data_IF_905628578777
#
_entry.id   IF_905628578777
#
_cell.length_a   1.000
_cell.length_b   1.000
_cell.length_c   1.000
_cell.angle_alpha   90.00
_cell.angle_beta   90.00
_cell.angle_gamma   90.00
#
_symmetry.space_group_name_H-M   'P 1'
#
loop_
_entity.id
_entity.type
_entity.pdbx_description
1 polymer ?
#
# COMPACT_ATOMS: atom_id res chain seq x y z
N UNK A 1 7.37 -0.11 15.50
CA UNK A 1 7.79 -1.37 14.02
C UNK A 1 8.04 -1.07 12.72
N UNK A 2 8.33 -1.52 11.94
CA UNK A 2 9.05 -1.69 10.63
C UNK A 2 8.09 -1.88 9.55
N UNK A 3 8.37 -1.34 8.43
CA UNK A 3 7.71 -1.42 7.14
C UNK A 3 7.98 -1.83 6.09
N UNK A 4 8.09 -3.40 5.51
CA UNK A 4 9.38 -3.88 4.53
C UNK A 4 8.56 -3.37 2.99
N UNK A 5 9.49 -3.28 2.57
CA UNK A 5 9.16 -2.70 0.67
C UNK A 5 9.98 -4.13 0.32
N UNK A 6 9.22 -4.50 -0.28
CA UNK A 6 10.16 -5.20 -1.92
C UNK A 6 9.48 -5.45 -2.90
N UNK A 7 10.93 -5.02 -3.63
CA UNK A 7 10.52 -4.69 -5.29
C UNK A 7 12.20 -5.43 -5.66
N UNK A 8 11.52 -6.30 -6.38
CA UNK A 8 12.43 -7.03 -7.17
C UNK A 8 13.36 -6.35 -8.55
N UNK A 9 12.83 -5.18 -8.46
CA UNK A 9 13.32 -4.37 -9.55
C UNK A 9 14.74 -3.52 -8.87
N UNK A 10 13.56 -2.83 -8.23
CA UNK A 10 14.81 -1.36 -7.24
C UNK A 10 15.20 -1.97 -5.70
N UNK A 11 14.98 -3.35 -5.16
CA UNK A 11 15.54 -3.95 -3.82
C UNK A 11 14.36 -3.47 -2.96
N UNK A 12 14.83 -4.27 -1.56
CA UNK A 12 13.81 -4.51 -0.70
C UNK A 12 14.73 -3.66 0.42
N UNK A 13 13.90 -3.26 1.55
CA UNK A 13 14.18 -2.07 2.39
C UNK A 13 13.10 -2.19 3.84
N UNK A 14 13.78 -1.72 4.74
CA UNK A 14 13.16 -1.72 5.67
C UNK A 14 12.92 -0.66 7.08
N UNK A 15 11.78 0.17 6.78
CA UNK A 15 11.54 1.82 7.20
C UNK A 15 10.86 1.71 8.63
N UNK A 16 10.89 2.75 9.18
CA UNK A 16 10.32 2.98 10.66
C UNK A 16 9.20 4.09 9.84
N UNK A 17 7.92 4.54 10.57
CA UNK A 17 6.82 5.17 10.04
C UNK A 17 7.75 6.54 9.24
N UNK A 18 8.82 7.22 10.18
CA UNK A 18 8.87 8.11 9.57
C UNK A 18 10.09 8.30 8.94
N UNK A 19 11.45 7.05 8.66
CA UNK A 19 11.81 7.50 7.35
C UNK A 19 11.20 6.99 6.05
N UNK A 20 9.68 5.94 6.15
CA UNK A 20 9.28 5.72 4.84
C UNK A 20 8.28 6.59 4.47
N UNK A 21 7.62 7.85 5.29
CA UNK A 21 6.88 8.87 5.25
C UNK A 21 8.04 10.35 4.89
N UNK A 22 9.02 9.84 5.02
CA UNK A 22 10.19 11.08 4.65
C UNK A 22 10.64 10.43 3.39
N UNK A 23 10.70 9.81 2.27
CA UNK A 23 10.75 9.45 0.96
C UNK A 23 10.10 10.44 0.79
N UNK A 24 8.61 10.43 0.87
CA UNK A 24 7.58 10.91 -0.17
C UNK A 24 7.86 12.29 0.02
N UNK A 25 8.15 12.96 -1.74
CA UNK A 25 8.14 14.46 -1.70
C UNK A 25 6.47 14.93 -1.60
N UNK A 26 5.48 14.29 -1.08
CA UNK A 26 4.20 15.02 -1.62
C UNK A 26 3.28 14.68 -0.22
N UNK A 27 3.19 15.54 0.74
CA UNK A 27 2.55 15.13 1.78
C UNK A 27 1.19 15.85 1.50
N UNK A 28 0.28 15.29 2.13
CA UNK A 28 -1.01 15.96 2.10
C UNK A 28 -1.77 15.60 3.01
N UNK A 29 -2.77 16.20 3.97
CA UNK A 29 -4.05 15.81 4.79
C UNK A 29 -4.84 14.79 3.93
N UNK A 30 -5.36 13.38 5.07
CA UNK A 30 -6.17 12.65 4.11
C UNK A 30 -7.38 12.70 3.89
N UNK A 31 -8.13 14.28 4.34
CA UNK A 31 -8.93 14.97 4.05
C UNK A 31 -9.32 15.19 2.57
N UNK A 32 -8.27 15.54 1.90
CA UNK A 32 -7.98 16.13 0.76
C UNK A 32 -8.33 15.10 -0.16
N UNK A 33 -8.77 13.60 0.06
CA UNK A 33 -8.77 13.01 -1.03
C UNK A 33 -9.71 11.78 -0.19
N UNK A 34 -10.09 11.68 1.07
CA UNK A 34 -10.95 10.55 1.51
C UNK A 34 -11.80 11.53 2.69
N UNK A 35 -13.04 11.62 2.38
CA UNK A 35 -13.82 12.21 3.43
C UNK A 35 -14.44 11.89 4.23
N UNK A 36 -13.87 12.42 5.54
CA UNK A 36 -14.26 12.16 6.54
C UNK A 36 -12.76 11.74 7.20
N UNK A 37 -11.50 11.70 6.95
CA UNK A 37 -10.63 10.81 7.23
C UNK A 37 -9.55 11.81 7.97
N UNK A 38 -9.38 12.09 8.85
CA UNK A 38 -8.23 12.89 9.21
C UNK A 38 -7.08 12.16 9.37
N UNK A 39 -5.97 12.92 9.20
CA UNK A 39 -4.26 12.56 9.25
C UNK A 39 -3.40 13.44 8.79
N UNK A 40 -2.41 12.66 8.92
CA UNK A 40 -1.44 13.00 7.49
C UNK A 40 -1.00 12.38 6.70
N UNK A 41 -0.66 12.26 5.57
CA UNK A 41 -0.84 11.10 4.26
C UNK A 41 0.63 11.41 3.50
N UNK A 42 0.83 10.39 2.84
CA UNK A 42 2.12 10.94 1.44
C UNK A 42 1.11 10.57 0.10
N UNK A 43 1.48 10.94 -0.67
CA UNK A 43 1.20 10.34 -2.02
C UNK A 43 1.86 9.67 -2.44
N UNK A 44 1.19 8.06 -2.87
CA UNK A 44 1.76 6.81 -2.80
C UNK A 44 2.78 6.64 -4.22
N UNK A 45 2.04 7.51 -5.42
CA UNK A 45 2.90 7.83 -6.99
C UNK A 45 4.02 8.66 -6.25
N UNK A 46 3.82 9.47 -6.13
CA UNK A 46 5.28 10.76 -5.66
C UNK A 46 6.03 9.30 -5.01
N UNK A 47 5.87 8.62 -4.01
CA UNK A 47 6.50 8.24 -2.94
C UNK A 47 7.31 7.14 -3.81
N UNK A 48 6.55 6.10 -4.53
CA UNK A 48 6.83 5.19 -5.80
C UNK A 48 8.27 5.54 -6.21
N UNK A 49 8.42 7.17 -7.14
CA UNK A 49 8.92 7.76 -7.98
C UNK A 49 10.22 7.94 -6.99
N UNK A 50 10.17 8.66 -6.15
CA UNK A 50 11.55 8.84 -5.09
C UNK A 50 12.05 7.88 -4.80
N UNK A 51 11.57 6.52 -4.78
CA UNK A 51 11.60 5.40 -4.31
C UNK A 51 12.85 4.64 -5.45
N UNK A 52 12.20 4.79 -6.60
CA UNK A 52 12.78 4.05 -8.02
C UNK A 52 13.80 5.29 -8.26
N UNK A 53 13.91 6.15 -7.86
CA UNK A 53 14.73 7.51 -8.38
C UNK A 53 15.99 7.22 -7.45
N UNK A 54 16.06 6.95 -6.05
CA UNK A 54 17.20 6.73 -5.16
C UNK A 54 17.74 5.53 -5.45
N UNK A 55 16.75 4.20 -6.38
CA UNK A 55 17.56 2.85 -6.59
C UNK A 55 18.12 2.86 -8.28
N UNK A 56 17.04 2.83 -8.78
CA UNK A 56 18.17 2.60 -10.09
C UNK A 56 17.69 3.82 -10.96
N UNK A 57 16.54 5.00 -10.79
CA UNK A 57 16.70 5.41 -11.71
C UNK A 57 15.07 5.37 -12.44
N UNK A 58 14.89 6.22 -13.40
CA UNK A 58 13.49 6.14 -14.04
C UNK A 58 13.20 4.91 -15.11
N UNK A 59 14.68 4.21 -15.61
CA UNK A 59 14.74 3.51 -16.67
C UNK A 59 14.00 2.11 -16.82
N UNK A 60 13.79 1.80 -15.51
CA UNK A 60 13.08 0.60 -15.48
C UNK A 60 11.90 0.54 -15.64
N UNK A 61 11.49 -0.90 -15.82
CA UNK A 61 9.84 -1.11 -15.85
C UNK A 61 9.06 -0.29 -14.61
N UNK A 62 7.70 0.02 -15.01
CA UNK A 62 6.58 0.38 -13.49
C UNK A 62 6.26 -0.95 -13.58
N UNK A 63 6.00 -1.14 -11.88
CA UNK A 63 5.13 -1.78 -11.41
C UNK A 63 3.49 -2.15 -12.32
N UNK A 64 3.18 -3.33 -12.10
CA UNK A 64 1.50 -3.71 -12.83
C UNK A 64 0.88 -4.01 -11.88
N UNK A 65 1.29 -3.72 -9.84
CA UNK A 65 0.55 -3.93 -9.15
C UNK A 65 1.33 -3.22 -8.24
N UNK A 66 0.23 -2.96 -6.92
CA UNK A 66 1.01 -2.75 -5.71
C UNK A 66 0.39 -3.64 -4.76
N UNK A 67 0.98 -4.26 -3.88
CA UNK A 67 0.39 -5.35 -2.79
C UNK A 67 0.82 -4.68 -1.43
N UNK A 68 0.14 -4.87 -0.19
CA UNK A 68 -0.02 -4.16 0.77
C UNK A 68 -0.28 -5.50 1.40
N UNK A 69 0.66 -6.27 2.68
CA UNK A 69 0.04 -6.85 3.47
C UNK A 69 -0.23 -6.18 5.20
N UNK A 70 -1.25 -6.23 5.56
CA UNK A 70 -1.35 -6.00 6.83
C UNK A 70 -0.48 -6.78 8.29
N UNK A 71 -1.14 -6.70 9.04
CA UNK A 71 -0.38 -7.29 10.57
C UNK A 71 -0.70 -8.46 10.68
N UNK A 72 -2.04 -8.31 10.47
CA UNK A 72 -2.94 -9.57 10.73
C UNK A 72 -3.29 -10.46 9.30
N UNK A 73 -2.26 -10.11 8.50
CA UNK A 73 -2.22 -10.94 7.33
C UNK A 73 -3.41 -11.04 6.25
N UNK A 74 -4.06 -9.82 6.75
CA UNK A 74 -5.13 -9.37 5.17
C UNK A 74 -4.11 -9.06 4.42
N UNK A 75 -4.19 -8.91 2.98
CA UNK A 75 -3.56 -8.35 1.93
C UNK A 75 -4.91 -7.91 1.14
N UNK A 76 -4.13 -7.08 -0.10
CA UNK A 76 -4.73 -6.39 -1.13
C UNK A 76 -4.03 -5.90 -2.61
N UNK A 77 -4.25 -6.63 -3.22
CA UNK A 77 -3.36 -6.24 -4.41
C UNK A 77 -4.02 -5.44 -5.51
N UNK A 78 -3.34 -4.62 -6.05
CA UNK A 78 -4.55 -3.32 -6.67
C UNK A 78 -3.92 -3.05 -7.84
N UNK A 79 -3.94 -3.33 -8.95
CA UNK A 79 -3.93 -2.23 -10.35
C UNK A 79 -3.05 -1.29 -10.01
N UNK A 80 -2.10 -1.09 -10.83
CA UNK A 80 -1.40 0.23 -10.90
C UNK A 80 -1.99 1.69 -11.73
N UNK A 81 -3.23 1.00 -12.37
CA UNK A 81 -3.90 1.85 -12.95
C UNK A 81 -4.81 2.69 -12.12
N UNK A 82 -5.14 2.28 -10.80
CA UNK A 82 -6.27 2.66 -9.68
C UNK A 82 -5.61 3.35 -8.70
N UNK A 83 -4.37 3.06 -9.14
CA UNK A 83 -3.89 4.51 -7.90
C UNK A 83 -3.25 5.64 -8.20
N UNK A 84 -3.96 6.33 -9.12
CA UNK A 84 -3.66 7.81 -9.25
C UNK A 84 -4.24 8.31 -7.53
N UNK A 85 -4.66 7.98 -7.33
CA UNK A 85 -5.33 9.10 -5.74
C UNK A 85 -4.99 8.46 -4.53
N UNK A 86 -4.32 6.93 -4.81
CA UNK A 86 -3.79 6.49 -3.31
C UNK A 86 -2.86 7.22 -2.55
N UNK A 87 -3.08 6.78 -1.28
CA UNK A 87 -2.46 7.62 -0.31
C UNK A 87 -1.88 6.60 1.04
N UNK A 88 -0.97 6.66 1.71
CA UNK A 88 -0.99 5.86 3.38
C UNK A 88 -1.26 7.25 3.96
N UNK A 89 -2.04 7.12 5.07
CA UNK A 89 -2.13 7.53 6.15
C UNK A 89 -1.13 6.96 6.99
N UNK A 90 -0.47 7.99 7.89
CA UNK A 90 1.00 7.70 8.42
C UNK A 90 1.26 8.18 9.32
N UNK A 91 0.04 9.02 9.98
CA UNK A 91 0.29 9.93 11.82
C UNK A 91 -1.08 11.05 11.46
N UNK A 92 -1.62 11.10 12.78
CA UNK A 92 -3.13 12.00 13.49
C UNK A 92 -2.44 12.91 12.84
N UNK A 93 -3.43 14.10 12.98
CA UNK A 93 -3.39 15.83 12.41
C UNK A 93 -1.71 16.60 13.57
N UNK A 94 -1.99 15.75 14.37
CA UNK A 94 -0.47 16.19 15.51
C UNK A 94 0.40 16.02 15.01
N UNK A 95 0.43 14.69 14.25
CA UNK A 95 2.09 14.63 13.87
C UNK A 95 2.12 12.97 14.90
N UNK A 96 1.26 12.72 15.77
CA UNK A 96 1.50 12.09 16.55
C UNK A 96 1.15 10.38 15.73
N UNK A 97 2.13 9.01 16.51
CA UNK A 97 1.18 7.89 15.63
C UNK A 97 -0.22 7.64 15.36
N UNK A 98 -0.55 6.58 14.66
CA UNK A 98 -1.71 6.80 14.30
C UNK A 98 -2.36 5.54 15.68
N UNK A 99 -4.07 5.99 15.86
CA UNK A 99 -4.17 5.17 17.02
C UNK A 99 -5.09 4.03 16.66
N UNK A 100 -5.36 3.94 15.78
CA UNK A 100 -6.34 3.10 14.75
C UNK A 100 -5.64 2.81 13.40
N UNK A 101 -5.02 1.38 13.03
CA UNK A 101 -4.27 0.96 12.22
C UNK A 101 -3.11 1.81 11.97
N UNK A 102 -2.48 1.71 13.51
CA UNK A 102 -1.38 1.29 13.63
C UNK A 102 -0.08 0.47 12.79
N UNK A 103 0.79 0.21 11.86
CA UNK A 103 1.62 1.90 11.37
C UNK A 103 1.18 2.68 10.63
N UNK A 104 0.60 2.18 9.29
CA UNK A 104 0.11 2.99 8.61
C UNK A 104 -1.41 2.52 7.66
N UNK A 105 -1.63 3.30 6.83
CA UNK A 105 -3.28 2.52 6.21
C UNK A 105 -3.22 3.16 5.04
N UNK A 106 -3.42 2.41 3.87
CA UNK A 106 -3.79 2.47 2.67
C UNK A 106 -4.53 2.67 2.48
N UNK A 107 -5.21 4.04 1.65
CA UNK A 107 -6.75 4.10 1.05
C UNK A 107 -6.49 4.58 -0.34
N UNK A 108 -7.26 3.90 -1.02
CA UNK A 108 -7.22 3.62 -2.80
C UNK A 108 -8.10 4.75 -3.04
N UNK A 109 -9.06 5.91 -3.03
CA UNK A 109 -10.26 6.28 -3.19
C UNK A 109 -11.19 6.11 -4.74
N UNK A 110 -9.92 5.92 -5.76
CA UNK A 110 -10.71 5.07 -6.67
C UNK A 110 -10.80 3.73 -6.96
N UNK A 111 -10.74 3.12 -6.20
CA UNK A 111 -10.41 1.72 -5.64
C UNK A 111 -12.36 1.14 -6.18
N UNK A 112 -11.95 -0.14 -6.61
CA UNK A 112 -13.27 -0.41 -7.10
C UNK A 112 -13.72 -1.26 -5.55
N UNK A 113 -13.42 -0.94 -4.58
CA UNK A 113 -13.81 -1.98 -3.40
C UNK A 113 -13.18 -1.34 -2.48
N UNK A 114 -13.92 -1.08 -1.17
CA UNK A 114 -13.44 -0.24 0.09
C UNK A 114 -12.53 -1.54 0.90
N UNK A 115 -12.50 -2.52 0.65
CA UNK A 115 -11.49 -3.56 0.77
C UNK A 115 -10.32 -3.41 0.51
N UNK A 116 -10.00 -2.61 -0.57
CA UNK A 116 -8.47 -2.06 -0.80
C UNK A 116 -8.20 -1.35 0.20
N UNK A 117 -8.89 -0.48 1.29
CA UNK A 117 -8.33 0.52 2.29
C UNK A 117 -7.68 -0.43 2.97
N UNK A 118 -6.80 -0.64 3.12
CA UNK A 118 -6.08 -1.52 4.30
C UNK A 118 -5.51 -0.87 5.45
N UNK A 119 -5.43 -1.43 6.50
CA UNK A 119 -5.09 -0.88 8.06
C UNK A 119 -4.14 -1.63 8.36
N UNK A 120 -3.01 -1.25 9.02
CA UNK A 120 -2.05 -1.74 9.79
C UNK A 120 -1.07 -2.29 8.58
N UNK A 121 -0.87 -1.59 7.88
CA UNK A 121 -0.02 -2.24 6.75
C UNK A 121 1.48 -2.46 6.85
N UNK A 122 2.28 -3.66 6.85
CA UNK A 122 3.49 -3.99 7.25
C UNK A 122 4.30 -3.88 6.04
N UNK A 123 3.63 -4.47 5.03
CA UNK A 123 4.21 -5.06 4.35
C UNK A 123 3.95 -4.10 2.70
N UNK A 124 4.81 -3.54 1.86
CA UNK A 124 4.39 -3.01 0.74
C UNK A 124 5.29 -3.59 -0.88
N UNK A 125 4.44 -4.05 -1.75
CA UNK A 125 5.37 -5.03 -2.57
C UNK A 125 4.87 -4.44 -3.67
N UNK A 126 5.97 -4.47 -4.59
CA UNK A 126 6.15 -3.52 -6.16
C UNK A 126 6.08 -5.01 -7.00
N UNK A 127 4.96 -5.38 -7.97
CA UNK A 127 4.43 -6.40 -8.77
C UNK A 127 5.12 -6.19 -9.76
N UNK A 128 5.21 -6.95 -11.29
CA UNK A 128 5.64 -7.11 -12.17
C UNK A 128 5.20 -8.29 -12.92
N UNK A 129 4.94 -7.77 -14.58
CA UNK A 129 4.16 -9.09 -15.03
C UNK A 129 3.08 -9.79 -14.27
N UNK A 130 2.50 -9.35 -13.56
CA UNK A 130 1.36 -9.78 -13.29
C UNK A 130 -0.12 -9.66 -13.80
N UNK A 131 0.03 -10.80 -14.45
CA UNK A 131 -1.99 -11.35 -15.15
C UNK A 131 -2.85 -10.36 -14.06
N UNK A 132 -3.92 -10.06 -14.58
CA UNK A 132 -5.14 -9.25 -14.57
C UNK A 132 -4.95 -8.68 -14.33
N UNK A 133 -6.34 -7.95 -14.26
CA UNK A 133 -6.44 -6.71 -14.17
C UNK A 133 -7.61 -6.48 -13.06
N UNK A 134 -7.75 -7.45 -12.14
CA UNK A 134 -8.86 -6.39 -11.11
C UNK A 134 -7.92 -6.58 -9.83
N UNK A 135 -8.49 -6.26 -8.98
CA UNK A 135 -8.07 -5.93 -7.50
C UNK A 135 -8.44 -7.31 -7.23
N UNK A 136 -7.58 -7.65 -6.05
CA UNK A 136 -7.81 -8.81 -4.98
C UNK A 136 -7.51 -8.51 -3.89
N UNK A 137 -8.00 -8.80 -2.65
CA UNK A 137 -8.14 -9.13 -1.48
C UNK A 137 -8.20 -10.07 -0.83
N UNK A 138 -7.69 -10.45 0.42
CA UNK A 138 -8.01 -11.26 1.46
C UNK A 138 -6.94 -11.67 2.51
N UNK A 139 -6.97 -12.97 3.09
CA UNK A 139 -5.94 -13.33 4.26
C UNK A 139 -4.97 -13.98 3.25
N UNK A 140 -3.75 -13.69 3.43
CA UNK A 140 -2.59 -13.94 2.96
C UNK A 140 -2.55 -15.71 4.08
N UNK A 141 -2.15 -16.91 3.42
CA UNK A 141 -1.60 -17.82 3.85
C UNK A 141 -2.65 -18.84 4.68
N UNK A 142 -3.87 -18.23 4.59
CA UNK A 142 -4.92 -18.90 5.61
C UNK A 142 -4.93 -20.58 5.54
N UNK A 143 -4.98 -20.67 3.59
CA UNK A 143 -5.71 -22.09 3.12
C UNK A 143 -4.70 -22.52 2.20
N UNK A 144 -5.06 -24.17 1.92
CA UNK A 144 -4.30 -24.53 1.23
C UNK A 144 -4.94 -24.06 -0.27
N UNK A 145 -4.51 -24.62 -1.77
CA UNK A 145 -5.65 -24.27 -3.16
C UNK A 145 -6.84 -24.83 -2.79
N UNK A 146 -7.10 -26.01 -2.00
CA UNK A 146 -8.45 -26.52 -2.04
C UNK A 146 -9.61 -25.38 -0.99
N UNK A 147 -8.78 -25.19 -0.25
CA UNK A 147 -9.58 -24.44 0.93
C UNK A 147 -9.73 -23.24 0.17
N UNK A 148 -8.82 -22.79 0.09
CA UNK A 148 -9.19 -21.23 -1.57
C UNK A 148 -10.11 -21.65 -2.12
N UNK A 149 -10.39 -22.58 -2.44
CA UNK A 149 -11.47 -23.01 -3.67
C UNK A 149 -13.01 -22.85 -2.39
N UNK A 150 -13.15 -23.62 -1.77
CA UNK A 150 -14.26 -23.23 -0.82
C UNK A 150 -14.35 -21.37 -0.38
N UNK A 151 -13.36 -21.20 -0.09
CA UNK A 151 -13.58 -19.74 1.01
C UNK A 151 -13.62 -18.40 -0.39
N UNK A 152 -13.91 -18.63 -1.66
CA UNK A 152 -14.15 -18.06 -2.64
C UNK A 152 -15.38 -17.21 -2.82
N UNK A 153 -16.38 -17.81 -2.47
CA UNK A 153 -17.21 -17.20 -1.89
C UNK A 153 -17.55 -16.33 -1.18
N UNK A 154 -16.75 -15.92 -0.22
CA UNK A 154 -16.53 -15.09 0.84
C UNK A 154 -15.90 -13.99 0.74
N UNK A 155 -15.37 -13.71 -0.97
CA UNK A 155 -14.38 -12.73 -1.55
C UNK A 155 -15.00 -12.03 -2.56
#
# INVERSE_FOLDING_TARGET
>A
MEIHVYDEMNGSGKFSVEELSALAPVHLSAGERVEGVAGRAFDWLSWYGAWRQQRKGSDGPVPTHLRVVAADEFQATIPWTELDQALFLYAQEDGTPLKKGYPIRLYVPDGNSACLNVKSVVAIHLLYNEEASESEFGFKNKVSPDELREFRGRF
#
